data_IF_494043127109
#
_entry.id   IF_494043127109
#
_cell.length_a   1.000
_cell.length_b   1.000
_cell.length_c   1.000
_cell.angle_alpha   90.00
_cell.angle_beta   90.00
_cell.angle_gamma   90.00
#
_symmetry.space_group_name_H-M   'P 1'
#
loop_
_entity.id
_entity.type
_entity.pdbx_description
1 polymer ?
#
# COMPACT_ATOMS: atom_id res chain seq x y z
N UNK A 1 12.18 -2.24 15.67
CA UNK A 1 11.96 -2.41 14.33
C UNK A 1 10.77 -2.25 14.04
N UNK A 2 9.80 -0.73 13.42
CA UNK A 2 8.49 -0.65 13.60
C UNK A 2 7.91 -1.63 12.56
N UNK A 3 7.11 -2.55 13.55
CA UNK A 3 6.31 -3.15 12.90
C UNK A 3 4.41 -2.92 12.61
N UNK A 4 4.16 -1.38 12.43
CA UNK A 4 3.15 -0.71 12.19
C UNK A 4 3.07 0.57 11.82
N UNK A 5 2.50 1.45 11.41
CA UNK A 5 2.38 2.42 11.30
C UNK A 5 0.78 3.26 11.23
N UNK A 6 0.53 3.92 11.26
CA UNK A 6 -0.26 4.85 11.03
C UNK A 6 -0.71 6.51 10.12
N UNK A 7 -1.20 6.18 9.36
CA UNK A 7 -1.38 7.52 8.48
C UNK A 7 -2.26 8.53 8.68
N UNK A 8 -2.06 9.64 8.75
CA UNK A 8 -2.93 10.66 8.81
C UNK A 8 -3.75 11.25 7.78
N UNK A 9 -4.64 12.04 7.67
CA UNK A 9 -4.89 13.03 7.03
C UNK A 9 -4.41 14.81 7.47
N UNK A 10 -3.62 15.74 6.51
CA UNK A 10 -3.65 16.55 7.01
C UNK A 10 -5.04 17.74 6.36
N UNK A 11 -6.03 18.55 6.82
CA UNK A 11 -6.66 19.15 6.36
C UNK A 11 -6.40 20.70 6.63
N UNK A 12 -6.69 21.39 5.72
CA UNK A 12 -6.26 23.00 5.61
C UNK A 12 -6.99 23.50 6.74
N UNK A 13 -8.25 23.19 6.99
CA UNK A 13 -8.98 23.54 7.92
C UNK A 13 -8.61 24.59 9.10
N UNK A 14 -7.29 23.92 9.67
CA UNK A 14 -6.87 23.49 11.23
C UNK A 14 -7.34 22.84 11.92
N UNK A 15 -8.15 22.10 11.58
CA UNK A 15 -8.22 20.91 12.50
C UNK A 15 -6.95 19.98 12.84
N UNK A 16 -7.74 19.22 13.95
CA UNK A 16 -6.47 18.13 14.22
C UNK A 16 -6.14 17.12 13.36
N UNK A 17 -4.75 16.70 12.99
CA UNK A 17 -4.44 15.50 12.23
C UNK A 17 -5.14 14.06 12.30
N UNK A 18 -6.71 13.92 11.39
CA UNK A 18 -7.32 12.58 11.68
C UNK A 18 -6.13 11.42 11.44
N UNK A 19 -6.84 10.64 12.27
CA UNK A 19 -6.16 8.66 12.20
C UNK A 19 -6.80 8.58 10.28
N UNK A 20 -6.34 8.08 9.06
CA UNK A 20 -6.86 7.58 8.19
C UNK A 20 -6.94 6.13 7.99
N UNK A 21 -5.60 5.50 8.24
CA UNK A 21 -5.72 3.98 8.00
C UNK A 21 -3.92 3.57 8.92
N UNK A 22 -4.69 2.49 9.07
CA UNK A 22 -3.20 1.65 10.43
C UNK A 22 -2.73 0.49 8.97
N UNK A 23 -1.54 0.51 8.99
CA UNK A 23 -0.46 -0.73 8.47
C UNK A 23 0.13 -1.65 9.48
N UNK A 24 -0.20 -2.71 9.15
CA UNK A 24 0.88 -3.48 10.39
C UNK A 24 1.44 -5.30 9.38
N UNK A 25 2.62 -5.06 9.44
CA UNK A 25 3.43 -6.46 8.77
C UNK A 25 2.79 -7.38 9.49
N UNK A 26 2.59 -8.62 8.38
CA UNK A 26 1.95 -9.76 8.74
C UNK A 26 3.57 -10.49 8.86
N UNK A 27 3.59 -11.84 8.93
CA UNK A 27 4.73 -12.76 9.14
C UNK A 27 5.38 -13.15 7.68
N UNK A 28 4.15 -13.15 6.61
CA UNK A 28 4.67 -14.11 5.43
C UNK A 28 5.06 -12.69 4.62
N UNK A 29 5.92 -11.06 5.35
CA UNK A 29 5.98 -10.01 4.46
C UNK A 29 5.21 -9.21 4.12
N UNK A 30 3.83 -9.87 4.00
CA UNK A 30 2.66 -8.82 3.39
C UNK A 30 2.65 -7.74 4.75
N UNK A 31 1.76 -7.12 4.38
CA UNK A 31 0.78 -6.09 5.76
C UNK A 31 -0.78 -6.17 5.38
N UNK A 32 -1.23 -5.92 6.86
CA UNK A 32 -3.11 -5.82 6.50
C UNK A 32 -3.06 -4.30 7.17
N UNK A 33 -4.30 -3.69 6.46
CA UNK A 33 -4.55 -2.25 6.65
C UNK A 33 -5.89 -2.22 7.37
N UNK A 34 -6.07 -1.76 8.53
CA UNK A 34 -7.43 -1.02 9.00
C UNK A 34 -7.37 0.25 8.27
N UNK A 35 -8.99 0.36 8.55
CA UNK A 35 -9.25 2.27 7.76
C UNK A 35 -10.39 2.85 9.13
N UNK A 36 -9.40 3.45 9.50
CA UNK A 36 -10.49 4.28 10.58
C UNK A 36 -12.17 4.86 10.06
N UNK A 37 -12.97 4.40 11.23
CA UNK A 37 -14.36 4.64 10.57
C UNK A 37 -14.88 4.01 9.70
N UNK A 38 -14.52 3.24 9.44
CA UNK A 38 -15.27 2.11 8.45
C UNK A 38 -16.20 0.42 9.27
N UNK A 39 -16.14 0.99 10.55
CA UNK A 39 -16.74 -0.29 10.95
C UNK A 39 -16.17 -1.89 11.45
N UNK A 40 -15.09 -1.89 9.75
CA UNK A 40 -14.30 -3.56 9.82
C UNK A 40 -13.16 -3.18 10.16
N UNK A 41 -12.46 -4.43 10.99
CA UNK A 41 -11.63 -4.76 11.27
C UNK A 41 -10.05 -4.77 10.05
N UNK A 42 -10.54 -4.97 9.16
CA UNK A 42 -9.61 -4.83 7.91
C UNK A 42 -10.30 -4.55 6.79
N UNK A 43 -9.74 -3.82 6.03
CA UNK A 43 -10.20 -3.02 4.50
C UNK A 43 -9.28 -3.31 3.96
N UNK A 44 -7.68 -3.94 3.57
CA UNK A 44 -7.15 -4.00 2.72
C UNK A 44 -5.67 -5.38 3.08
N UNK A 45 -5.06 -5.57 2.17
CA UNK A 45 -4.54 -7.11 2.22
C UNK A 45 -3.12 -6.94 1.73
N UNK A 46 -2.24 -6.52 2.03
CA UNK A 46 -1.13 -6.25 1.22
C UNK A 46 0.02 -8.11 1.05
N UNK A 47 -0.07 -8.77 0.00
CA UNK A 47 0.38 -9.98 0.05
C UNK A 47 1.69 -10.01 -1.10
N UNK A 48 2.76 -10.15 0.42
CA UNK A 48 4.60 -10.20 -0.04
C UNK A 48 5.46 -9.34 0.09
N UNK A 49 6.44 -9.30 -0.14
CA UNK A 49 7.50 -8.70 -0.77
C UNK A 49 8.80 -9.76 -0.01
N UNK A 50 9.16 -10.60 -0.64
CA UNK A 50 10.44 -11.36 -0.65
C UNK A 50 11.62 -11.35 -1.31
N UNK A 51 11.90 -9.80 -1.93
CA UNK A 51 13.04 -9.43 -2.94
C UNK A 51 12.50 -9.19 -4.25
N UNK A 52 11.32 -9.49 -4.83
CA UNK A 52 10.78 -9.02 -5.91
C UNK A 52 9.68 -7.87 -5.72
N UNK A 53 10.50 -6.41 -6.79
CA UNK A 53 9.42 -5.12 -6.54
C UNK A 53 8.10 -5.31 -6.80
N UNK A 54 7.16 -6.64 -7.11
CA UNK A 54 5.78 -7.15 -7.66
C UNK A 54 5.08 -7.98 -6.41
N UNK A 55 4.22 -7.02 -6.43
CA UNK A 55 3.15 -7.35 -5.57
C UNK A 55 1.41 -6.53 -5.71
N UNK A 56 0.90 -7.06 -4.87
CA UNK A 56 -1.19 -7.01 -5.09
C UNK A 56 -0.97 -6.30 -3.56
N UNK A 57 -2.59 -5.71 -4.15
CA UNK A 57 -2.79 -5.04 -2.96
C UNK A 57 -4.55 -5.64 -3.09
N UNK A 58 -5.32 -6.32 -2.32
CA UNK A 58 -6.80 -6.93 -2.22
C UNK A 58 -7.65 -6.41 -1.17
N UNK A 59 -8.80 -5.78 -1.51
CA UNK A 59 -9.49 -5.63 -0.55
C UNK A 59 -10.27 -6.96 0.04
N UNK A 60 -10.82 -6.19 1.19
CA UNK A 60 -11.60 -7.12 2.43
C UNK A 60 -12.61 -8.18 1.34
N UNK A 61 -12.91 -8.18 0.43
CA UNK A 61 -13.65 -9.20 -0.28
C UNK A 61 -12.82 -10.02 -1.15
N UNK A 62 -11.30 -9.81 -1.12
CA UNK A 62 -10.33 -10.44 -1.16
C UNK A 62 -9.92 -10.02 -3.00
N UNK A 63 -10.53 -9.46 -3.76
CA UNK A 63 -10.36 -8.85 -5.04
C UNK A 63 -8.96 -8.05 -4.69
N UNK A 64 -8.24 -7.81 -6.25
CA UNK A 64 -7.14 -7.39 -6.36
C UNK A 64 -7.55 -5.87 -6.67
N UNK A 65 -7.09 -4.52 -5.96
CA UNK A 65 -8.02 -3.36 -6.23
C UNK A 65 -6.05 -2.66 -6.61
N UNK A 66 -5.37 -2.76 -6.34
CA UNK A 66 -3.92 -2.41 -7.29
C UNK A 66 -3.12 -3.60 -7.23
N UNK A 67 -2.52 -3.77 -8.41
CA UNK A 67 -0.91 -4.21 -8.34
C UNK A 67 0.14 -3.23 -8.99
N UNK A 68 1.46 -4.06 -8.34
CA UNK A 68 2.45 -3.12 -8.78
C UNK A 68 3.29 -3.92 -9.23
N UNK A 69 4.07 -3.69 -10.32
CA UNK A 69 5.19 -4.09 -10.60
C UNK A 69 6.53 -3.47 -11.27
N UNK A 70 7.74 -3.65 -11.56
CA UNK A 70 8.81 -3.30 -11.64
C UNK A 70 8.43 -2.36 -13.15
N UNK A 71 8.94 -1.25 -13.50
CA UNK A 71 8.31 -0.26 -14.77
C UNK A 71 9.76 -1.20 -15.63
N UNK A 72 8.55 -1.40 -16.73
CA UNK A 72 10.06 -1.65 -18.02
C UNK A 72 9.35 -0.63 -19.22
N UNK A 73 10.59 -0.43 -20.13
CA UNK A 73 10.29 0.15 -21.26
C UNK A 73 9.65 -0.43 -22.14
N UNK A 74 8.91 0.69 -23.18
CA UNK A 74 8.33 -0.71 -24.68
C UNK A 74 8.79 -1.74 -25.38
N UNK A 75 10.40 -1.39 -25.00
CA UNK A 75 11.00 -2.46 -25.77
C UNK A 75 11.69 -3.96 -24.50
N UNK A 76 10.78 -3.76 -23.18
CA UNK A 76 11.05 -4.49 -21.98
C UNK A 76 12.05 -4.43 -21.18
N UNK A 77 13.10 -3.60 -21.15
CA UNK A 77 14.20 -3.08 -20.57
C UNK A 77 13.33 -2.60 -19.21
N UNK A 78 13.47 -3.31 -17.91
CA UNK A 78 13.71 -3.30 -16.76
C UNK A 78 13.90 -2.27 -16.15
N UNK A 79 13.83 -0.93 -15.64
CA UNK A 79 14.11 0.06 -15.16
C UNK A 79 14.43 -0.36 -13.59
N UNK A 80 15.05 0.59 -12.37
CA UNK A 80 15.30 0.36 -11.73
C UNK A 80 14.39 -0.63 -10.50
N UNK A 81 15.21 -0.97 -9.70
CA UNK A 81 13.99 -2.21 -8.68
C UNK A 81 12.96 -0.93 -7.97
N UNK A 82 13.60 0.35 -7.64
CA UNK A 82 12.46 1.52 -7.04
C UNK A 82 11.63 2.32 -7.84
N UNK A 83 11.85 1.62 -9.00
CA UNK A 83 11.34 2.34 -10.54
C UNK A 83 10.11 1.63 -10.54
N UNK A 84 8.70 1.88 -10.32
CA UNK A 84 7.42 0.85 -10.11
C UNK A 84 6.61 1.77 -10.88
N UNK A 85 5.66 0.44 -11.66
CA UNK A 85 4.04 1.12 -12.39
C UNK A 85 2.92 0.36 -11.22
N UNK A 86 2.39 1.78 -10.99
CA UNK A 86 1.22 1.06 -10.49
C UNK A 86 -0.04 1.39 -11.05
N UNK A 87 -0.56 0.26 -11.00
CA UNK A 87 -1.93 -0.06 -11.94
C UNK A 87 -2.71 -0.45 -10.81
N UNK A 88 -4.12 0.71 -11.05
CA UNK A 88 -5.25 0.74 -9.86
C UNK A 88 -6.91 0.47 -10.54
N UNK A 89 -7.18 -0.11 -9.56
CA UNK A 89 -8.48 -0.57 -10.27
C UNK A 89 -9.74 0.55 -9.81
N UNK A 90 -10.65 0.20 -11.25
CA UNK A 90 -11.59 1.39 -11.12
C UNK A 90 -12.28 1.59 -9.65
N UNK A 91 -12.63 2.99 -9.41
CA UNK A 91 -13.46 3.40 -8.14
C UNK A 91 -12.74 3.10 -6.61
N UNK A 92 -11.26 2.88 -7.00
CA UNK A 92 -10.35 2.79 -5.57
C UNK A 92 -9.58 4.22 -5.80
N UNK A 93 -9.62 4.45 -4.44
CA UNK A 93 -8.83 6.28 -3.85
C UNK A 93 -7.44 5.90 -4.33
N UNK A 94 -7.05 6.74 -5.02
CA UNK A 94 -5.48 6.00 -5.30
C UNK A 94 -4.44 6.85 -4.70
N UNK A 95 -5.00 7.93 -4.01
CA UNK A 95 -4.09 8.26 -2.91
C UNK A 95 -3.75 7.48 -1.43
N UNK A 96 -5.16 6.69 -1.73
CA UNK A 96 -5.02 5.76 -0.32
C UNK A 96 -3.83 4.04 -0.81
N UNK A 97 -3.78 4.08 -1.93
CA UNK A 97 -3.34 3.24 -2.98
C UNK A 97 -1.96 3.15 -2.59
N UNK A 98 -1.59 4.75 -3.13
CA UNK A 98 -0.04 5.25 -2.78
C UNK A 98 0.08 5.65 -2.26
N UNK A 99 -0.25 5.70 -0.62
CA UNK A 99 0.02 5.72 0.55
C UNK A 99 0.42 4.03 1.26
N UNK A 100 -0.57 3.44 0.92
CA UNK A 100 -0.16 2.21 1.18
C UNK A 100 1.17 1.30 0.93
N UNK A 101 1.54 1.81 -1.05
CA UNK A 101 2.80 1.39 -1.48
C UNK A 101 3.65 1.94 -0.40
N UNK A 102 4.04 3.35 -0.24
CA UNK A 102 5.14 3.52 0.28
C UNK A 102 5.34 3.31 1.94
N UNK A 103 4.17 3.11 2.57
CA UNK A 103 4.09 2.52 4.00
C UNK A 103 4.93 1.28 4.02
N UNK A 104 4.31 0.49 2.66
CA UNK A 104 4.77 -0.97 2.45
C UNK A 104 6.10 -1.40 1.98
N UNK A 105 6.54 -0.06 1.24
CA UNK A 105 8.61 -0.14 1.33
C UNK A 105 8.94 0.32 2.68
N UNK A 106 8.43 1.43 3.09
CA UNK A 106 8.72 1.83 4.47
C UNK A 106 8.96 0.60 5.55
N UNK A 107 8.28 -0.38 5.38
CA UNK A 107 7.97 -1.68 6.53
C UNK A 107 9.39 -2.49 6.12
N UNK A 108 9.18 -2.78 5.27
CA UNK A 108 9.91 -3.88 4.35
C UNK A 108 11.22 -3.42 4.16
N UNK A 109 11.08 -2.15 3.99
CA UNK A 109 12.96 -2.08 3.39
C UNK A 109 13.12 -1.98 1.84
N UNK A 110 11.83 -2.10 0.73
CA UNK A 110 11.70 -2.91 -0.33
C UNK A 110 11.47 -1.58 -1.16
N UNK A 111 11.68 -0.20 -0.71
CA UNK A 111 11.63 0.96 -1.51
C UNK A 111 13.09 1.60 -1.61
#
# INVERSE_FOLDING_TARGET
MFRRWEACRCFDDGEETRPWFRVHRTWRNGAAVAMHGSGRSRAYRIDGCSRKSDYKISGADGLIVAAIARKQTASGVALGEDVLTLTVGPEVDHLLVLGLVVVFGLINRCL
#
